data_IF_887552565149
#
_entry.id   IF_887552565149
#
_cell.length_a   1.000
_cell.length_b   1.000
_cell.length_c   1.000
_cell.angle_alpha   90.00
_cell.angle_beta   90.00
_cell.angle_gamma   90.00
#
_symmetry.space_group_name_H-M   'P 1'
#
loop_
_entity.id
_entity.type
_entity.pdbx_description
1 polymer ?
#
# COMPACT_ATOMS: atom_id res chain seq x y z
N UNK A 1 -15.67 -54.21 1.44
CA UNK A 1 -16.59 -53.26 1.32
C UNK A 1 -16.54 -52.97 2.62
N UNK A 2 -17.10 -53.58 3.69
CA UNK A 2 -18.06 -53.05 5.28
C UNK A 2 -16.55 -51.84 5.50
N UNK A 3 -15.56 -52.05 5.09
CA UNK A 3 -14.29 -51.09 5.48
C UNK A 3 -14.37 -49.59 4.94
N UNK A 4 -14.49 -49.65 3.84
CA UNK A 4 -14.58 -48.68 2.87
C UNK A 4 -15.86 -47.58 3.25
N UNK A 5 -17.22 -48.28 3.72
CA UNK A 5 -18.72 -48.11 4.16
C UNK A 5 -18.47 -47.10 5.51
N UNK A 6 -17.41 -47.82 6.47
CA UNK A 6 -17.17 -47.53 7.45
C UNK A 6 -16.56 -46.00 7.50
N UNK A 7 -15.13 -45.88 6.86
CA UNK A 7 -14.38 -44.71 6.46
C UNK A 7 -15.10 -43.62 6.12
N UNK A 8 -16.07 -43.95 4.62
CA UNK A 8 -17.02 -43.10 4.24
C UNK A 8 -18.22 -42.18 5.40
N UNK A 9 -19.01 -43.01 6.11
CA UNK A 9 -19.56 -42.43 7.18
C UNK A 9 -19.35 -41.93 8.40
N UNK A 10 -17.66 -41.73 8.68
CA UNK A 10 -16.52 -41.15 9.74
C UNK A 10 -16.41 -40.00 8.94
N UNK A 11 -15.57 -39.75 7.45
CA UNK A 11 -15.47 -39.00 6.93
C UNK A 11 -16.91 -37.79 6.96
N UNK A 12 -18.07 -38.28 6.54
CA UNK A 12 -19.69 -37.47 6.41
C UNK A 12 -19.66 -37.01 8.00
N UNK A 13 -19.45 -37.84 9.19
CA UNK A 13 -19.90 -37.52 10.28
C UNK A 13 -18.67 -36.31 10.69
N UNK A 14 -17.71 -36.23 10.91
CA UNK A 14 -16.90 -35.16 10.90
C UNK A 14 -16.85 -34.06 9.58
N UNK A 15 -17.01 -33.98 9.26
CA UNK A 15 -18.04 -32.89 8.25
C UNK A 15 -18.93 -32.02 8.63
N UNK A 16 -19.79 -32.93 9.10
CA UNK A 16 -20.99 -32.54 9.67
C UNK A 16 -21.13 -31.77 11.40
N UNK A 17 -20.45 -32.57 11.96
CA UNK A 17 -19.82 -32.04 12.87
C UNK A 17 -18.85 -30.66 13.18
N UNK A 18 -18.18 -30.69 12.27
CA UNK A 18 -16.87 -29.59 11.70
C UNK A 18 -18.10 -28.66 11.10
N UNK A 19 -18.85 -28.55 10.65
CA UNK A 19 -20.02 -27.45 10.15
C UNK A 19 -20.69 -27.23 10.92
N UNK A 20 -21.07 -27.82 11.90
CA UNK A 20 -22.00 -27.57 13.30
C UNK A 20 -20.89 -26.87 14.08
N UNK A 21 -20.12 -27.20 14.49
CA UNK A 21 -19.26 -26.62 15.34
C UNK A 21 -18.30 -25.08 15.44
N UNK A 22 -18.54 -24.76 13.18
CA UNK A 22 -17.63 -23.79 12.88
C UNK A 22 -18.23 -22.21 13.57
N UNK A 23 -19.49 -22.18 14.01
CA UNK A 23 -19.72 -21.17 14.75
C UNK A 23 -19.23 -20.60 16.63
N UNK A 24 -18.62 -21.91 16.80
CA UNK A 24 -17.76 -21.80 18.06
C UNK A 24 -16.31 -22.18 17.93
N UNK A 25 -15.82 -21.82 16.77
CA UNK A 25 -14.56 -21.78 16.38
C UNK A 25 -13.56 -22.75 16.90
N UNK A 26 -14.53 -24.06 16.79
CA UNK A 26 -13.61 -25.74 16.97
C UNK A 26 -13.98 -26.37 16.37
N UNK A 27 -12.71 -27.74 15.92
CA UNK A 27 -13.33 -28.58 14.93
C UNK A 27 -12.68 -29.78 15.38
N UNK A 28 -13.02 -30.73 14.71
CA UNK A 28 -12.30 -32.36 15.06
C UNK A 28 -11.54 -32.59 14.35
N UNK A 29 -10.14 -32.75 14.95
CA UNK A 29 -9.19 -33.50 13.39
C UNK A 29 -7.74 -32.15 13.91
N UNK A 30 -7.26 -31.87 12.66
CA UNK A 30 -5.95 -31.41 12.58
C UNK A 30 -6.32 -29.42 13.34
N UNK A 31 -5.29 -28.62 13.06
CA UNK A 31 -5.46 -27.21 13.12
C UNK A 31 -6.38 -26.49 12.21
N UNK A 32 -6.36 -27.06 10.85
CA UNK A 32 -7.28 -26.83 9.83
C UNK A 32 -8.36 -27.13 9.75
N UNK A 33 -8.89 -27.83 10.66
CA UNK A 33 -10.20 -28.33 10.52
C UNK A 33 -10.93 -27.31 11.43
N UNK A 34 -10.15 -26.06 12.12
CA UNK A 34 -10.55 -24.97 13.00
C UNK A 34 -11.14 -23.84 12.13
N UNK A 35 -12.03 -23.41 12.66
CA UNK A 35 -12.66 -22.15 11.99
C UNK A 35 -12.48 -21.02 12.99
N UNK A 36 -11.14 -20.24 13.37
CA UNK A 36 -11.29 -18.90 14.68
C UNK A 36 -12.17 -18.22 13.60
N UNK A 37 -12.38 -17.46 14.69
CA UNK A 37 -12.79 -16.31 14.72
C UNK A 37 -12.24 -15.00 14.69
N UNK A 38 -12.24 -13.90 13.61
CA UNK A 38 -11.71 -12.60 13.32
C UNK A 38 -11.05 -12.43 14.75
N UNK A 39 -11.99 -12.27 16.26
CA UNK A 39 -12.06 -11.75 17.29
C UNK A 39 -10.78 -12.65 18.03
N UNK A 40 -10.67 -13.50 17.66
CA UNK A 40 -9.54 -15.02 18.20
C UNK A 40 -8.42 -14.52 17.94
N UNK A 41 -8.08 -14.28 16.61
CA UNK A 41 -6.88 -13.95 15.36
C UNK A 41 -6.68 -12.57 16.34
N UNK A 42 -7.33 -11.55 16.25
CA UNK A 42 -7.03 -10.24 16.75
C UNK A 42 -6.52 -10.48 18.40
N UNK A 43 -7.32 -11.36 19.16
CA UNK A 43 -6.70 -11.10 20.59
C UNK A 43 -5.43 -11.82 20.74
N UNK A 44 -5.43 -12.68 20.08
CA UNK A 44 -4.05 -13.82 20.00
C UNK A 44 -2.65 -12.77 19.15
N UNK A 45 -3.24 -12.17 18.22
CA UNK A 45 -2.38 -10.66 17.48
C UNK A 45 -2.12 -9.99 18.50
N UNK A 46 -2.93 -8.76 19.31
CA UNK A 46 -2.69 -8.36 20.63
C UNK A 46 -1.98 -8.96 21.54
N UNK A 47 -1.86 -10.26 22.06
CA UNK A 47 -1.25 -10.42 22.62
C UNK A 47 0.63 -10.94 22.50
N UNK A 48 0.98 -11.28 21.49
CA UNK A 48 1.87 -11.42 20.99
C UNK A 48 2.22 -10.19 21.27
N UNK A 49 1.69 -9.03 20.73
CA UNK A 49 2.17 -7.97 20.56
C UNK A 49 2.64 -7.03 22.08
N UNK A 50 1.98 -8.09 23.50
CA UNK A 50 1.65 -7.54 24.44
C UNK A 50 3.29 -8.17 25.12
N UNK A 51 3.24 -9.58 24.90
CA UNK A 51 4.37 -10.36 25.18
C UNK A 51 5.75 -9.62 24.02
N UNK A 52 5.55 -9.10 23.45
CA UNK A 52 7.15 -8.76 22.62
C UNK A 52 7.03 -7.51 23.09
N UNK A 53 6.51 -6.44 23.93
CA UNK A 53 6.84 -5.52 24.65
C UNK A 53 6.93 -4.20 22.97
N UNK A 54 5.39 -4.80 21.77
CA UNK A 54 5.56 -4.15 20.58
C UNK A 54 5.46 -2.70 20.60
N UNK A 55 6.19 -2.14 20.49
CA UNK A 55 6.05 -0.54 20.03
C UNK A 55 4.82 0.32 18.54
N UNK A 56 4.08 0.49 18.93
CA UNK A 56 3.12 0.93 17.93
C UNK A 56 4.11 2.56 17.32
N UNK A 57 4.18 2.15 16.04
CA UNK A 57 5.03 3.54 15.07
C UNK A 57 4.11 3.79 13.88
N UNK A 58 4.25 4.75 13.68
CA UNK A 58 3.93 5.14 12.51
C UNK A 58 4.77 5.14 11.25
N UNK A 59 4.25 4.75 10.21
CA UNK A 59 5.19 5.07 8.63
C UNK A 59 5.56 6.83 8.23
N UNK A 60 6.64 6.41 8.28
CA UNK A 60 7.31 7.93 7.92
C UNK A 60 7.31 8.25 6.58
N UNK A 61 6.93 7.23 5.53
CA UNK A 61 6.39 7.28 4.43
C UNK A 61 5.37 8.44 4.09
N UNK A 62 5.41 9.71 3.46
CA UNK A 62 4.14 10.72 3.57
C UNK A 62 2.91 9.97 3.12
N UNK A 63 3.19 9.25 2.18
CA UNK A 63 1.39 8.93 1.62
C UNK A 63 0.97 7.76 2.75
N UNK A 64 1.95 7.47 3.52
CA UNK A 64 0.81 5.45 3.90
C UNK A 64 0.89 6.23 5.39
N UNK A 65 1.72 6.79 6.24
CA UNK A 65 0.82 6.64 8.03
C UNK A 65 0.38 5.51 8.33
N UNK A 66 0.44 4.73 7.56
CA UNK A 66 -0.33 3.73 8.72
C UNK A 66 0.52 3.17 10.07
N UNK A 67 -0.18 3.04 11.17
CA UNK A 67 0.68 2.41 12.03
C UNK A 67 0.92 1.03 12.29
N UNK A 68 2.23 0.51 12.40
CA UNK A 68 2.78 -0.55 12.10
C UNK A 68 3.84 -0.80 13.58
N UNK A 69 4.16 -2.56 13.81
CA UNK A 69 4.90 -3.03 14.79
C UNK A 69 5.90 -3.19 14.06
N UNK A 70 6.04 -3.45 13.01
CA UNK A 70 7.79 -4.31 12.21
C UNK A 70 7.19 -4.25 10.61
N UNK A 71 8.33 -3.84 9.82
CA UNK A 71 8.42 -3.79 8.96
C UNK A 71 8.38 -5.28 7.47
N UNK A 72 7.42 -5.04 7.01
CA UNK A 72 6.88 -6.22 6.02
C UNK A 72 7.50 -6.48 4.98
N UNK A 73 7.83 -7.60 4.36
CA UNK A 73 8.70 -8.28 3.82
C UNK A 73 10.53 -8.03 3.61
N UNK A 74 10.90 -7.92 4.78
CA UNK A 74 12.36 -7.78 4.46
C UNK A 74 13.44 -9.02 5.61
N UNK A 75 12.07 -9.75 6.13
CA UNK A 75 12.81 -11.01 7.00
C UNK A 75 12.12 -12.37 6.21
N UNK A 76 13.11 -13.13 5.85
CA UNK A 76 13.41 -14.40 5.32
C UNK A 76 12.84 -15.47 6.36
N UNK A 77 13.34 -15.12 7.71
CA UNK A 77 13.13 -16.22 8.91
C UNK A 77 13.13 -15.44 9.98
N UNK A 78 12.00 -15.44 10.52
CA UNK A 78 12.06 -14.79 11.78
C UNK A 78 12.80 -14.00 12.45
N UNK A 79 13.92 -13.01 12.03
CA UNK A 79 14.24 -11.96 12.08
C UNK A 79 14.13 -10.76 11.94
N UNK A 80 12.60 -10.55 12.44
CA UNK A 80 12.37 -9.41 12.39
C UNK A 80 12.57 -8.09 13.58
N UNK A 81 13.09 -7.13 13.04
CA UNK A 81 14.01 -5.79 14.16
C UNK A 81 12.64 -5.13 14.48
N UNK A 82 12.61 -5.03 15.53
CA UNK A 82 11.66 -4.22 16.30
C UNK A 82 12.25 -2.84 16.46
N UNK A 83 13.52 -2.23 16.13
CA UNK A 83 13.88 -1.47 16.75
C UNK A 83 14.85 -1.09 15.22
N UNK A 84 14.90 0.47 15.48
CA UNK A 84 15.59 1.36 13.78
C UNK A 84 14.46 1.24 12.91
N UNK A 85 13.54 0.32 12.72
CA UNK A 85 12.44 0.79 11.73
C UNK A 85 11.74 2.11 11.39
N UNK A 86 11.53 2.45 10.37
CA UNK A 86 11.15 3.62 10.32
C UNK A 86 9.15 3.49 9.09
N UNK A 87 9.54 2.36 8.64
CA UNK A 87 8.74 2.19 7.38
C UNK A 87 7.96 0.85 7.59
N UNK A 88 6.92 0.68 7.17
CA UNK A 88 5.60 -0.66 7.38
C UNK A 88 6.29 -1.62 6.48
N UNK A 89 6.63 -1.11 5.45
CA UNK A 89 7.05 -2.18 4.33
C UNK A 89 8.51 -1.65 3.33
N UNK A 90 8.78 -2.93 2.66
CA UNK A 90 10.25 -2.38 2.04
C UNK A 90 9.97 -1.11 0.51
N UNK A 91 8.59 -1.32 0.03
CA UNK A 91 7.69 -0.39 -0.81
C UNK A 91 7.84 1.00 -0.45
N UNK A 92 7.31 1.50 0.90
CA UNK A 92 7.33 2.65 1.10
C UNK A 92 8.47 2.99 1.71
N UNK A 93 9.43 2.29 2.20
CA UNK A 93 11.01 2.89 2.60
C UNK A 93 11.48 3.42 1.03
N UNK A 94 11.41 2.47 -0.11
CA UNK A 94 11.61 2.98 -1.38
C UNK A 94 11.48 4.37 -2.23
N UNK A 95 9.98 3.88 -1.89
CA UNK A 95 8.68 5.27 -2.54
C UNK A 95 9.17 6.60 -1.80
N UNK A 96 9.46 6.28 -0.58
CA UNK A 96 10.14 7.96 0.50
C UNK A 96 11.26 8.28 -0.15
N UNK A 97 12.38 7.61 -0.16
CA UNK A 97 13.81 7.82 -0.84
C UNK A 97 13.54 7.87 -2.51
N UNK A 98 12.62 7.62 -3.01
CA UNK A 98 12.51 8.46 -4.40
C UNK A 98 12.47 9.66 -4.68
N UNK A 99 10.92 9.74 -3.55
CA UNK A 99 10.39 11.56 -3.55
C UNK A 99 11.82 12.50 -2.79
N UNK A 100 12.32 12.27 -2.07
CA UNK A 100 13.36 13.09 -1.61
C UNK A 100 14.72 13.16 -2.70
N UNK A 101 15.16 12.23 -3.10
CA UNK A 101 15.86 12.22 -4.27
C UNK A 101 15.27 13.36 -5.58
N UNK A 102 13.60 13.07 -5.85
CA UNK A 102 13.01 14.39 -6.63
C UNK A 102 13.33 15.48 -6.20
N UNK A 103 12.86 15.87 -4.81
CA UNK A 103 13.16 16.96 -3.92
C UNK A 103 14.53 17.17 -4.00
N UNK A 104 15.68 17.05 -4.09
CA UNK A 104 16.77 17.36 -3.87
C UNK A 104 16.80 17.74 -5.35
N UNK A 105 16.70 17.04 -6.03
CA UNK A 105 17.19 17.21 -7.66
C UNK A 105 16.46 18.51 -8.06
N UNK A 106 15.52 19.05 -7.49
CA UNK A 106 14.45 20.31 -8.11
C UNK A 106 15.44 21.37 -7.32
N UNK A 107 16.14 20.82 -6.39
CA UNK A 107 16.80 21.88 -5.47
C UNK A 107 17.94 22.44 -6.05
N UNK A 108 18.77 21.03 -6.55
CA UNK A 108 20.06 21.73 -7.55
C UNK A 108 19.88 22.33 -8.97
N UNK A 109 18.61 22.22 -9.61
CA UNK A 109 18.48 22.96 -10.69
C UNK A 109 17.38 24.11 -10.52
N UNK A 110 18.86 25.28 -10.47
CA UNK A 110 17.99 26.71 -10.22
C UNK A 110 16.81 26.73 -12.01
N UNK A 111 15.45 27.82 -11.13
CA UNK A 111 14.46 27.50 -12.23
C UNK A 111 15.15 27.79 -13.46
N UNK A 112 14.98 27.98 -14.65
CA UNK A 112 15.48 28.53 -15.63
C UNK A 112 14.96 29.86 -15.63
N UNK A 113 15.33 30.79 -15.75
CA UNK A 113 15.15 31.81 -15.76
C UNK A 113 14.23 32.53 -17.27
N UNK A 114 13.07 33.18 -17.16
CA UNK A 114 12.56 33.09 -18.50
C UNK A 114 13.79 34.24 -18.81
N UNK A 115 13.24 33.94 -19.94
CA UNK A 115 13.81 35.10 -21.30
C UNK A 115 13.07 35.97 -20.94
N UNK A 116 13.55 37.32 -21.13
CA UNK A 116 13.08 38.87 -20.84
C UNK A 116 12.05 38.87 -21.84
N UNK A 117 10.73 39.12 -21.11
CA UNK A 117 9.49 39.41 -22.19
C UNK A 117 10.12 40.64 -22.85
N UNK A 118 10.12 40.22 -24.39
CA UNK A 118 9.85 41.05 -25.18
C UNK A 118 8.71 41.79 -25.30
N UNK A 119 8.42 43.21 -24.83
CA UNK A 119 7.36 43.98 -25.16
C UNK A 119 7.11 43.55 -26.69
N UNK A 120 5.81 43.79 -26.84
CA UNK A 120 4.96 43.22 -28.31
C UNK A 120 5.32 45.08 -28.90
N UNK A 121 6.83 44.68 -30.22
CA UNK A 121 6.71 45.93 -31.13
C UNK A 121 5.17 46.72 -31.82
N UNK A 122 5.26 47.55 -32.17
CA UNK A 122 3.84 48.55 -32.30
C UNK A 122 3.71 48.47 -33.74
N UNK A 123 2.64 47.48 -34.16
CA UNK A 123 2.35 47.28 -35.48
C UNK A 123 2.10 48.51 -36.17
N UNK A 124 3.30 48.74 -37.23
CA UNK A 124 2.96 49.77 -38.41
C UNK A 124 0.91 49.67 -39.15
N UNK A 125 0.82 51.14 -39.07
CA UNK A 125 -0.70 50.91 -40.00
C UNK A 125 -0.42 50.76 -41.13
N UNK A 126 -1.56 49.96 -41.72
CA UNK A 126 -1.47 49.84 -43.34
C UNK A 126 -1.82 51.08 -44.56
N UNK A 127 -1.28 50.57 -45.13
CA UNK A 127 -0.80 51.58 -46.54
C UNK A 127 -2.07 51.64 -46.76
N UNK A 128 -2.29 53.05 -47.46
CA UNK A 128 -3.40 53.36 -47.95
C UNK A 128 -3.78 53.36 -49.73
N UNK A 129 -4.74 52.24 -50.10
CA UNK A 129 -5.00 51.35 -51.12
C UNK A 129 -5.40 52.66 -52.36
N UNK A 130 -4.68 52.74 -53.54
CA UNK A 130 -4.79 53.84 -54.30
C UNK A 130 -6.58 53.21 -55.31
N UNK A 131 -7.00 54.67 -55.21
CA UNK A 131 -7.88 55.01 -55.92
C UNK A 131 -7.35 55.90 -57.01
N UNK A 132 -7.54 55.60 -58.45
CA UNK A 132 -8.09 56.29 -59.69
C UNK A 132 -8.27 55.74 -60.94
N UNK A 133 -9.52 55.74 -61.13
CA UNK A 133 -9.67 54.91 -62.10
C UNK A 133 -11.42 54.89 -62.57
N UNK A 134 -11.45 56.85 -63.11
CA UNK A 134 -12.82 57.08 -64.21
C UNK A 134 -11.86 57.74 -65.05
N UNK A 135 -12.70 57.42 -66.38
CA UNK A 135 -12.59 57.92 -67.57
C UNK A 135 -13.33 57.56 -68.74
N UNK A 136 -14.47 58.30 -68.72
CA UNK A 136 -15.29 58.44 -70.10
C UNK A 136 -16.07 57.24 -70.67
#
# INVERSE_FOLDING_TARGET
>A
MRELVLEFRITHLESELNAALKPFSIGIGSLDDRYPTILSVVFLQLYNHLAEDATIRECANETCRRSFVRQRGRAEYGQNRTSGIKYCTRECARAQAQRELRRRRRQQTPPLQQPPSQSPEPRDSPEPAGQAGDAS
#
